data_IF_831602526586
#
_entry.id   IF_831602526586
#
_cell.length_a   1.000
_cell.length_b   1.000
_cell.length_c   1.000
_cell.angle_alpha   90.00
_cell.angle_beta   90.00
_cell.angle_gamma   90.00
#
_symmetry.space_group_name_H-M   'P 1'
#
loop_
_entity.id
_entity.type
_entity.pdbx_description
1 polymer ?
#
# COMPACT_ATOMS: atom_id res chain seq x y z
N UNK A 1 -13.60 -28.70 -6.56
CA UNK A 1 -12.56 -28.72 -7.93
C UNK A 1 -10.79 -28.35 -7.10
N UNK A 2 -10.17 -28.80 -7.26
CA UNK A 2 -8.74 -28.62 -7.06
C UNK A 2 -8.12 -28.00 -8.41
N UNK A 3 -7.56 -27.00 -8.31
CA UNK A 3 -7.13 -26.59 -9.60
C UNK A 3 -5.89 -27.22 -10.34
N UNK A 4 -6.12 -27.29 -11.29
CA UNK A 4 -5.65 -28.07 -11.88
C UNK A 4 -4.12 -27.87 -12.81
N UNK A 5 -3.64 -26.66 -12.12
CA UNK A 5 -2.19 -26.37 -12.77
C UNK A 5 -1.58 -25.01 -11.71
N UNK A 6 -0.74 -24.95 -11.03
CA UNK A 6 0.12 -24.42 -10.20
C UNK A 6 1.31 -23.40 -10.72
N UNK A 7 1.43 -22.21 -10.42
CA UNK A 7 2.15 -21.21 -11.27
C UNK A 7 2.79 -20.72 -10.13
N UNK A 8 3.99 -20.59 -10.33
CA UNK A 8 4.90 -20.04 -9.57
C UNK A 8 5.39 -18.29 -9.90
N UNK A 9 5.13 -17.18 -9.06
CA UNK A 9 5.51 -15.96 -9.95
C UNK A 9 6.04 -14.81 -9.07
N UNK A 10 7.29 -14.59 -9.91
CA UNK A 10 8.03 -14.25 -9.41
C UNK A 10 8.35 -12.58 -10.21
N UNK A 11 8.09 -11.36 -9.65
CA UNK A 11 7.52 -10.31 -10.18
C UNK A 11 6.80 -9.56 -9.12
N UNK A 12 6.66 -7.91 -9.62
CA UNK A 12 6.28 -6.97 -9.03
C UNK A 12 4.86 -6.92 -8.73
N UNK A 13 4.00 -5.95 -7.96
CA UNK A 13 2.87 -5.84 -7.34
C UNK A 13 1.90 -5.47 -8.64
N UNK A 14 2.47 -4.61 -9.52
CA UNK A 14 1.48 -3.79 -10.27
C UNK A 14 1.80 -5.10 -11.76
N UNK A 15 2.33 -5.57 -11.81
CA UNK A 15 2.23 -6.88 -13.13
C UNK A 15 1.82 -7.86 -12.58
N UNK A 16 1.58 -8.17 -11.12
CA UNK A 16 1.24 -9.41 -10.85
C UNK A 16 -0.91 -9.22 -10.58
N UNK A 17 -0.85 -7.92 -9.83
CA UNK A 17 -2.16 -7.15 -10.29
C UNK A 17 -2.79 -6.97 -11.55
N UNK A 18 -1.99 -6.82 -12.59
CA UNK A 18 -2.91 -7.06 -13.97
C UNK A 18 -2.97 -8.24 -14.24
N UNK A 19 -2.08 -9.20 -14.04
CA UNK A 19 -2.19 -10.89 -14.04
C UNK A 19 -3.63 -11.42 -13.91
N UNK A 20 -3.81 -11.19 -11.78
CA UNK A 20 -4.92 -10.97 -11.32
C UNK A 20 -6.50 -10.75 -11.72
N UNK A 21 -6.56 -9.49 -12.25
CA UNK A 21 -7.50 -8.77 -13.12
C UNK A 21 -7.89 -9.45 -14.46
N UNK A 22 -6.86 -9.90 -15.26
CA UNK A 22 -7.04 -10.78 -16.44
C UNK A 22 -7.31 -12.09 -15.94
N UNK A 23 -7.07 -13.07 -14.94
CA UNK A 23 -7.80 -14.43 -14.81
C UNK A 23 -9.32 -14.09 -14.10
N UNK A 24 -9.67 -13.34 -13.51
CA UNK A 24 -10.72 -12.49 -13.51
C UNK A 24 -11.64 -12.43 -14.42
N UNK A 25 -11.18 -11.37 -15.41
CA UNK A 25 -11.87 -11.64 -16.84
C UNK A 25 -12.23 -12.80 -17.28
N UNK A 26 -10.95 -13.53 -17.44
CA UNK A 26 -11.17 -14.72 -18.12
C UNK A 26 -11.86 -15.55 -17.36
N UNK A 27 -12.84 -14.90 -16.45
CA UNK A 27 -13.40 -16.34 -15.44
C UNK A 27 -12.82 -17.65 -15.12
N UNK A 28 -11.50 -17.54 -14.85
CA UNK A 28 -10.47 -18.48 -14.87
C UNK A 28 -9.89 -18.56 -12.99
N UNK A 29 -10.53 -18.24 -12.37
CA UNK A 29 -10.44 -17.75 -10.70
C UNK A 29 -9.90 -19.26 -10.19
N UNK A 30 -10.78 -20.28 -10.77
CA UNK A 30 -10.61 -21.53 -10.11
C UNK A 30 -9.48 -22.40 -10.71
N UNK A 31 -8.94 -21.94 -11.49
CA UNK A 31 -8.07 -22.69 -12.67
C UNK A 31 -6.48 -22.86 -12.16
N UNK A 32 -6.19 -21.82 -11.36
CA UNK A 32 -4.26 -21.67 -10.87
C UNK A 32 -4.69 -21.81 -9.62
N UNK A 33 -3.43 -22.24 -9.07
CA UNK A 33 -3.28 -21.93 -8.00
C UNK A 33 -1.62 -21.65 -7.94
N UNK A 34 -1.35 -20.30 -6.61
CA UNK A 34 -0.04 -19.55 -6.43
C UNK A 34 0.32 -19.88 -5.88
N UNK A 35 1.94 -19.87 -6.06
CA UNK A 35 3.22 -19.91 -5.16
C UNK A 35 3.81 -18.66 -5.54
N UNK A 36 3.66 -17.53 -4.76
CA UNK A 36 4.59 -15.75 -5.15
C UNK A 36 5.29 -15.91 -3.95
N UNK A 37 6.30 -14.75 -4.56
CA UNK A 37 7.27 -14.11 -3.88
C UNK A 37 6.67 -12.58 -3.14
N UNK A 38 7.89 -12.30 -2.33
CA UNK A 38 7.46 -11.01 -1.27
C UNK A 38 7.14 -9.89 -1.94
N UNK A 39 7.64 -10.38 -2.96
CA UNK A 39 7.45 -8.88 -4.14
C UNK A 39 5.83 -8.36 -4.28
N UNK A 40 4.90 -9.32 -4.20
CA UNK A 40 3.81 -9.11 -4.94
C UNK A 40 2.36 -9.89 -3.59
N UNK A 41 2.93 -10.82 -3.10
CA UNK A 41 1.90 -11.26 -2.10
C UNK A 41 1.26 -10.88 -0.99
N UNK A 42 2.39 -9.52 -0.57
CA UNK A 42 1.34 -9.05 1.00
C UNK A 42 0.94 -7.49 0.52
N UNK A 43 0.96 -7.62 -0.53
CA UNK A 43 0.25 -6.29 -1.39
C UNK A 43 -1.04 -5.55 -1.59
N UNK A 44 -1.98 -5.12 -1.13
CA UNK A 44 -2.99 -4.57 -1.12
C UNK A 44 -3.41 -4.37 -2.59
N UNK A 45 -2.42 -3.85 -3.35
CA UNK A 45 -2.87 -3.56 -4.71
C UNK A 45 -2.89 -4.62 -5.69
N UNK A 46 -2.46 -6.19 -5.30
CA UNK A 46 -2.66 -7.01 -6.02
C UNK A 46 -4.08 -7.60 -5.16
N UNK A 47 -4.53 -7.82 -4.13
CA UNK A 47 -5.81 -8.35 -3.42
C UNK A 47 -6.77 -7.97 -4.01
N UNK A 48 -6.57 -6.46 -3.56
CA UNK A 48 -8.22 -5.31 -3.85
C UNK A 48 -8.73 -5.35 -4.88
N UNK A 49 -10.05 -6.28 -5.00
CA UNK A 49 -10.87 -6.47 -5.68
C UNK A 49 -10.56 -8.01 -7.39
N UNK A 50 -9.26 -8.33 -6.21
CA UNK A 50 -8.74 -9.86 -7.14
C UNK A 50 -9.18 -10.91 -5.79
N UNK A 51 -10.09 -10.85 -4.96
CA UNK A 51 -10.20 -11.67 -3.90
C UNK A 51 -10.08 -12.81 -4.24
N UNK A 52 -10.93 -13.59 -5.04
CA UNK A 52 -11.26 -14.85 -5.84
C UNK A 52 -9.94 -15.08 -6.24
N UNK A 53 -9.20 -14.62 -7.03
CA UNK A 53 -8.38 -14.74 -8.10
C UNK A 53 -6.91 -15.32 -6.94
N UNK A 54 -6.99 -14.65 -6.26
CA UNK A 54 -5.36 -15.01 -5.53
C UNK A 54 -5.76 -15.69 -4.05
N UNK A 55 -7.28 -16.09 -3.98
CA UNK A 55 -7.69 -17.68 -3.01
C UNK A 55 -6.76 -18.37 -3.11
N UNK A 56 -6.25 -18.95 -1.74
CA UNK A 56 -5.59 -19.92 -1.19
C UNK A 56 -3.60 -19.75 -1.91
N UNK A 57 -3.24 -18.54 -2.42
CA UNK A 57 -2.15 -18.26 -2.38
C UNK A 57 -1.38 -18.29 -1.44
N UNK A 58 -0.15 -19.29 -1.95
CA UNK A 58 1.45 -19.56 -0.72
C UNK A 58 2.26 -18.66 -1.10
N UNK A 59 2.33 -18.19 0.20
CA UNK A 59 3.45 -16.99 -0.29
C UNK A 59 4.94 -17.31 0.56
N UNK A 60 5.65 -16.71 0.52
CA UNK A 60 7.29 -16.58 1.02
C UNK A 60 7.50 -15.02 1.01
N UNK A 61 7.70 -14.82 2.31
CA UNK A 61 8.13 -13.57 2.98
C UNK A 61 9.73 -13.70 3.84
N UNK A 62 10.23 -12.83 3.90
CA UNK A 62 11.01 -12.49 4.71
C UNK A 62 10.75 -12.49 5.94
N UNK A 63 11.04 -12.74 7.25
CA UNK A 63 10.78 -12.82 8.23
C UNK A 63 11.39 -11.14 9.12
N UNK A 64 10.28 -10.40 9.27
CA UNK A 64 10.72 -9.49 10.19
C UNK A 64 9.97 -9.34 11.35
N UNK A 65 10.87 -8.29 12.09
CA UNK A 65 10.47 -8.13 13.26
C UNK A 65 10.57 -6.46 13.47
N UNK A 66 9.27 -5.98 14.40
CA UNK A 66 9.19 -4.76 14.60
C UNK A 66 10.40 -4.27 15.37
N UNK A 67 10.83 -2.67 14.96
CA UNK A 67 11.90 -2.22 15.33
C UNK A 67 10.57 -1.44 16.42
N UNK A 68 11.53 -1.51 18.06
CA UNK A 68 11.14 -1.04 19.29
C UNK A 68 11.25 0.64 19.14
N UNK A 69 10.07 1.66 19.20
CA UNK A 69 10.00 2.36 19.16
C UNK A 69 9.78 3.42 17.78
N UNK A 70 9.89 2.71 16.94
CA UNK A 70 10.01 3.16 15.35
C UNK A 70 7.77 3.79 15.02
N UNK A 71 7.25 3.23 15.69
CA UNK A 71 5.93 3.43 15.60
C UNK A 71 5.58 4.59 16.20
N UNK A 72 6.06 4.22 17.50
CA UNK A 72 5.88 5.89 18.56
C UNK A 72 6.67 6.94 17.72
N UNK A 73 7.55 6.87 17.47
CA UNK A 73 8.51 7.80 17.01
C UNK A 73 7.58 8.55 14.98
N UNK A 74 6.99 7.17 14.93
CA UNK A 74 6.85 7.93 13.53
C UNK A 74 5.46 8.85 13.85
N UNK A 75 4.42 7.95 14.64
CA UNK A 75 2.91 8.73 14.49
C UNK A 75 3.36 10.44 15.65
N UNK A 76 4.45 10.48 16.17
CA UNK A 76 4.74 11.88 16.79
C UNK A 76 5.32 12.27 15.72
N UNK A 77 5.51 12.06 14.32
CA UNK A 77 5.96 13.17 13.14
C UNK A 77 5.02 13.99 13.05
N UNK A 78 5.03 15.08 12.63
CA UNK A 78 4.39 16.39 11.99
C UNK A 78 4.97 17.25 11.35
N UNK A 79 4.01 18.04 10.18
CA UNK A 79 5.00 19.16 9.41
C UNK A 79 5.66 20.08 10.15
N UNK A 80 5.56 20.23 11.18
CA UNK A 80 6.27 21.07 12.48
C UNK A 80 7.35 20.43 12.50
N UNK A 81 7.33 19.77 13.24
CA UNK A 81 8.87 18.92 14.03
C UNK A 81 9.46 18.24 12.99
N UNK A 82 9.13 17.24 11.61
CA UNK A 82 9.64 17.41 10.48
C UNK A 82 10.50 17.65 9.70
N UNK A 83 11.22 18.60 9.46
CA UNK A 83 11.85 19.79 8.51
C UNK A 83 12.37 18.80 8.03
N UNK A 84 13.43 17.85 8.11
CA UNK A 84 14.57 17.27 7.58
C UNK A 84 14.07 16.80 6.26
N UNK A 85 12.55 15.65 6.29
CA UNK A 85 12.18 15.23 5.10
C UNK A 85 11.60 15.87 4.30
N UNK A 86 12.34 16.65 2.78
CA UNK A 86 11.44 17.25 1.64
C UNK A 86 10.22 16.74 1.36
N UNK A 87 9.98 15.49 1.09
CA UNK A 87 8.82 14.69 0.76
C UNK A 87 7.89 14.84 1.86
N UNK A 88 7.91 15.29 3.19
CA UNK A 88 6.85 15.17 4.35
C UNK A 88 5.63 16.28 3.79
N UNK A 89 5.50 17.30 3.28
CA UNK A 89 4.99 18.28 3.15
C UNK A 89 3.95 17.22 2.21
N UNK A 90 4.42 16.92 1.14
CA UNK A 90 3.34 15.84 0.14
C UNK A 90 2.73 14.78 0.55
N UNK A 91 3.61 14.16 1.48
CA UNK A 91 2.80 13.39 2.13
C UNK A 91 1.87 13.24 3.09
N UNK A 92 2.22 14.43 3.67
CA UNK A 92 0.77 15.13 4.51
C UNK A 92 -0.31 15.44 4.27
N UNK A 93 -0.16 16.48 2.97
CA UNK A 93 -1.35 16.49 1.83
C UNK A 93 -1.89 15.52 1.44
N UNK A 94 -1.41 14.95 0.78
CA UNK A 94 -1.67 13.36 0.54
C UNK A 94 -2.61 12.59 1.57
N UNK A 95 -1.97 12.40 3.00
CA UNK A 95 -2.34 11.51 3.87
C UNK A 95 -3.66 11.99 4.31
N UNK A 96 -3.80 13.85 4.52
CA UNK A 96 -4.90 14.36 4.96
C UNK A 96 -6.44 14.43 4.17
N UNK A 97 -5.33 14.54 2.48
CA UNK A 97 -6.21 15.41 1.45
C UNK A 97 -6.24 16.69 1.59
N UNK A 98 -5.54 17.65 1.92
CA UNK A 98 -5.71 18.77 2.69
C UNK A 98 -4.58 19.28 2.23
N UNK A 99 -4.30 20.73 1.92
CA UNK A 99 -3.34 21.61 1.40
C UNK A 99 -2.56 22.47 2.18
N UNK A 100 -0.76 22.22 2.70
CA UNK A 100 -0.18 22.81 3.39
C UNK A 100 -0.16 24.29 3.41
N UNK A 101 -0.59 25.15 4.31
CA UNK A 101 -0.45 26.51 4.04
C UNK A 101 1.13 27.11 3.48
N UNK A 102 1.35 27.70 2.73
CA UNK A 102 2.71 28.11 1.96
C UNK A 102 3.06 26.88 0.97
N UNK A 103 2.74 25.83 1.00
CA UNK A 103 3.52 24.70 0.18
C UNK A 103 3.55 25.01 -1.49
N UNK A 104 4.17 24.86 -2.34
CA UNK A 104 4.46 24.77 -3.29
C UNK A 104 3.41 23.72 -3.96
N UNK A 105 2.79 24.63 -4.83
CA UNK A 105 1.71 23.53 -6.16
C UNK A 105 2.50 22.88 -7.01
N UNK A 106 2.08 21.70 -6.79
CA UNK A 106 2.54 19.80 -7.97
C UNK A 106 1.13 19.85 -8.26
N UNK A 107 1.64 19.15 -9.39
CA UNK A 107 0.52 18.50 -10.17
C UNK A 107 -0.61 17.33 -8.90
N UNK A 108 -0.36 17.19 -7.97
CA UNK A 108 -0.43 16.05 -6.84
C UNK A 108 -1.45 16.57 -6.07
N UNK A 109 -0.95 17.53 -5.73
CA UNK A 109 -1.75 18.80 -4.83
C UNK A 109 -3.06 19.81 -4.98
N UNK A 110 -3.25 19.86 -6.37
CA UNK A 110 -4.00 20.83 -7.12
C UNK A 110 -5.48 20.50 -6.86
N UNK A 111 -5.82 19.27 -6.33
CA UNK A 111 -7.24 18.61 -5.96
C UNK A 111 -7.63 19.02 -4.51
N UNK A 112 -6.45 19.22 -4.03
CA UNK A 112 -7.27 19.65 -2.81
C UNK A 112 -7.18 20.81 -2.16
N UNK A 113 -8.72 21.26 -1.87
CA UNK A 113 -9.27 22.45 -1.81
C UNK A 113 -9.08 23.13 -0.69
N UNK A 114 -9.44 22.42 0.60
CA UNK A 114 -9.19 22.85 1.91
C UNK A 114 -7.96 22.76 2.34
N UNK A 115 -7.36 23.70 3.64
CA UNK A 115 -6.30 24.23 4.01
C UNK A 115 -6.04 22.82 5.12
N UNK A 116 -5.09 22.63 5.30
CA UNK A 116 -4.65 21.80 6.70
C UNK A 116 -4.96 23.03 7.58
N UNK A 117 -5.66 22.04 8.84
CA UNK A 117 -5.25 22.83 9.99
C UNK A 117 -4.26 22.51 11.02
N UNK A 118 -3.19 21.66 11.06
CA UNK A 118 -2.04 21.95 11.50
C UNK A 118 -2.39 20.99 12.94
N UNK A 119 -3.31 20.91 12.87
CA UNK A 119 -4.30 19.91 14.45
C UNK A 119 -4.23 18.11 14.06
N UNK A 120 -3.76 18.09 12.45
CA UNK A 120 -3.86 16.49 12.59
C UNK A 120 -2.83 15.30 12.76
N UNK A 121 -3.44 14.27 12.91
CA UNK A 121 -2.29 13.22 13.72
C UNK A 121 -2.34 12.45 12.90
N UNK A 122 -1.00 11.07 13.04
CA UNK A 122 -0.71 10.04 12.72
C UNK A 122 -1.17 9.23 13.54
N UNK A 123 -1.99 8.17 13.41
CA UNK A 123 -2.53 7.23 14.26
C UNK A 123 -2.56 5.53 13.71
N UNK A 124 -3.15 5.07 14.40
CA UNK A 124 -2.90 3.55 13.73
C UNK A 124 -4.16 3.35 12.96
N UNK A 125 -5.10 4.03 12.90
CA UNK A 125 -6.56 3.63 12.14
C UNK A 125 -5.93 4.50 11.09
N UNK A 126 -5.18 5.30 10.71
CA UNK A 126 -5.14 6.38 9.06
C UNK A 126 -3.45 5.87 8.38
N UNK A 127 -2.86 5.22 9.00
CA UNK A 127 -1.74 4.72 8.51
C UNK A 127 -1.50 3.11 9.03
N UNK A 128 -0.82 2.89 7.55
CA UNK A 128 -0.68 0.94 7.82
C UNK A 128 1.08 0.80 8.23
N UNK A 129 1.23 0.10 8.78
CA UNK A 129 2.50 -0.27 9.19
C UNK A 129 2.96 -1.75 8.72
N UNK A 130 3.84 -1.95 7.78
CA UNK A 130 3.72 -3.34 7.16
C UNK A 130 4.09 -4.23 8.86
N UNK A 131 3.36 -5.61 8.09
CA UNK A 131 3.93 -6.38 9.54
C UNK A 131 4.32 -7.89 8.61
#
# INVERSE_FOLDING_TARGET
>A
MIPGVSAIIFGSDQEVAGVMRAVQRAKATKSFSWVGSDGWTARSLVSEGNEKAVEGTISVQPQANDVEGLKEYFLRLNVKNNKRNPWFIEFWEHQFQCRYPGAPRTPFNGQYKHQCSGLEQLTDNNIEFER
#
